data_IF_533391902049
#
_entry.id   IF_533391902049
#
_cell.length_a   1.000
_cell.length_b   1.000
_cell.length_c   1.000
_cell.angle_alpha   90.00
_cell.angle_beta   90.00
_cell.angle_gamma   90.00
#
_symmetry.space_group_name_H-M   'P 1'
#
loop_
_entity.id
_entity.type
_entity.pdbx_description
1 polymer ?
#
# COMPACT_ATOMS: atom_id res chain seq x y z
N UNK A 1 -8.16 4.17 7.33
CA UNK A 1 -7.99 3.20 7.63
C UNK A 1 -6.30 2.79 7.96
N UNK A 2 -5.26 3.00 6.95
CA UNK A 2 -4.34 2.89 6.76
C UNK A 2 -3.14 4.18 6.85
N UNK A 3 -3.99 5.74 6.78
CA UNK A 3 -3.23 6.45 6.97
C UNK A 3 -3.28 7.20 8.27
N UNK A 4 -1.65 7.57 8.65
CA UNK A 4 -1.81 8.20 10.51
C UNK A 4 -2.29 9.16 10.84
N UNK A 5 -2.95 9.38 11.57
CA UNK A 5 -3.69 10.62 12.17
C UNK A 5 -5.53 10.21 12.22
N UNK A 6 -5.52 9.81 10.47
CA UNK A 6 -7.38 9.74 10.00
C UNK A 6 -7.62 8.22 10.25
N UNK A 7 -7.17 7.18 10.92
CA UNK A 7 -8.03 6.08 11.47
C UNK A 7 -7.07 5.72 12.86
N UNK A 8 -6.67 6.21 13.45
CA UNK A 8 -6.08 5.97 15.09
C UNK A 8 -7.24 6.63 15.61
N UNK A 9 -7.39 5.74 16.98
CA UNK A 9 -8.65 6.51 17.85
C UNK A 9 -10.04 6.16 17.07
N UNK A 10 -10.03 5.80 15.70
CA UNK A 10 -11.86 5.37 15.11
C UNK A 10 -12.25 4.49 15.90
N UNK A 11 -13.93 4.67 14.97
CA UNK A 11 -14.87 3.14 15.92
C UNK A 11 -14.46 1.90 15.48
N UNK A 12 -13.43 2.05 14.34
CA UNK A 12 -12.78 0.74 13.93
C UNK A 12 -11.27 0.44 14.34
N UNK A 13 -10.93 1.02 15.36
CA UNK A 13 -9.57 0.52 16.00
C UNK A 13 -10.40 -0.66 17.42
N UNK A 14 -10.36 -1.70 17.45
CA UNK A 14 -10.66 -2.34 18.61
C UNK A 14 -9.32 -3.10 19.36
N UNK A 15 -8.35 -3.08 18.86
CA UNK A 15 -6.77 -3.18 19.95
C UNK A 15 -5.85 -2.75 18.74
N UNK A 16 -5.02 -2.12 18.85
CA UNK A 16 -3.84 -1.52 18.42
C UNK A 16 -2.80 -0.97 18.84
N UNK A 17 -1.29 -1.90 18.42
CA UNK A 17 -0.14 -0.86 18.75
C UNK A 17 0.42 0.32 18.64
N UNK A 18 0.27 1.07 19.79
CA UNK A 18 0.12 2.53 19.28
C UNK A 18 1.86 2.86 19.03
N UNK A 19 1.95 4.06 17.71
CA UNK A 19 3.01 4.62 17.31
C UNK A 19 3.11 6.02 17.25
N UNK A 20 4.50 6.38 17.47
CA UNK A 20 4.84 7.84 17.75
C UNK A 20 5.94 8.37 17.11
N UNK A 21 6.09 9.28 16.63
CA UNK A 21 6.99 10.10 15.48
C UNK A 21 8.09 11.14 17.08
N UNK A 22 9.15 10.59 16.52
CA UNK A 22 10.19 11.17 17.13
C UNK A 22 10.61 12.68 16.45
N UNK A 23 10.24 13.71 17.08
CA UNK A 23 10.77 14.98 15.74
C UNK A 23 12.46 15.15 15.79
N UNK A 24 13.33 13.93 16.99
CA UNK A 24 14.71 14.29 16.76
C UNK A 24 15.41 13.35 16.83
N UNK A 25 14.93 12.04 16.92
CA UNK A 25 15.74 10.82 16.51
C UNK A 25 15.15 9.62 16.24
N UNK A 26 15.33 9.76 14.74
CA UNK A 26 14.47 8.45 14.06
C UNK A 26 14.75 6.68 14.21
N UNK A 27 15.64 6.66 15.53
CA UNK A 27 15.70 5.16 15.77
C UNK A 27 14.94 4.72 17.65
N UNK A 28 14.91 6.05 18.37
CA UNK A 28 14.61 6.11 19.52
C UNK A 28 12.99 6.32 19.59
N UNK A 29 12.08 6.66 19.04
CA UNK A 29 10.79 6.81 18.77
C UNK A 29 10.57 5.22 19.28
N UNK A 30 9.32 5.02 19.11
CA UNK A 30 7.89 4.31 19.44
C UNK A 30 7.49 4.17 17.77
N UNK A 31 8.28 4.07 16.80
CA UNK A 31 7.98 4.52 15.12
C UNK A 31 7.22 2.77 14.80
N UNK A 32 5.89 3.59 14.01
CA UNK A 32 5.43 1.64 13.71
C UNK A 32 6.85 1.26 12.32
N UNK A 33 6.99 0.02 11.79
CA UNK A 33 8.18 -0.98 10.52
C UNK A 33 7.54 -0.57 9.61
N UNK A 34 6.90 0.60 9.53
CA UNK A 34 6.37 0.98 7.95
C UNK A 34 8.08 1.36 7.15
N UNK A 35 8.71 1.35 8.06
CA UNK A 35 9.66 1.96 7.02
C UNK A 35 10.79 1.06 6.42
N UNK A 36 10.41 0.12 6.85
CA UNK A 36 11.05 -1.31 6.25
C UNK A 36 10.24 -1.51 4.84
N UNK A 37 8.94 -1.44 4.57
CA UNK A 37 8.17 -1.82 3.65
C UNK A 37 8.04 -1.17 2.79
N UNK A 38 8.25 0.16 2.88
CA UNK A 38 8.07 0.75 1.07
C UNK A 38 9.45 0.95 0.93
N UNK A 39 9.37 1.52 -0.27
CA UNK A 39 10.28 1.89 -1.53
C UNK A 39 9.78 2.65 -2.74
N UNK A 40 10.58 3.26 -2.52
CA UNK A 40 10.41 4.51 -3.45
C UNK A 40 11.42 5.06 -3.77
N UNK A 41 12.47 5.25 -4.13
CA UNK A 41 13.86 5.83 -4.09
C UNK A 41 13.19 7.32 -4.71
N UNK A 42 12.74 7.48 -5.87
CA UNK A 42 12.48 8.54 -6.50
C UNK A 42 11.44 9.53 -5.91
N UNK A 43 10.46 9.04 -4.93
CA UNK A 43 10.00 9.73 -4.35
C UNK A 43 10.73 10.32 -2.85
N UNK A 44 11.67 9.55 -2.30
CA UNK A 44 12.26 9.70 -1.14
C UNK A 44 11.26 9.50 -0.25
N UNK A 45 10.39 8.27 -0.03
CA UNK A 45 10.17 7.28 1.18
C UNK A 45 10.83 6.97 1.72
N UNK A 46 11.91 6.14 1.39
CA UNK A 46 13.14 5.48 1.67
C UNK A 46 12.08 3.48 1.67
N UNK A 47 12.92 2.64 2.28
CA UNK A 47 12.70 1.40 2.69
C UNK A 47 13.91 0.44 2.08
N UNK A 48 13.16 -0.52 2.08
CA UNK A 48 13.90 -1.90 1.82
C UNK A 48 13.24 -2.53 0.64
N UNK A 49 11.26 -2.47 0.09
CA UNK A 49 11.23 -2.85 -0.79
C UNK A 49 10.60 -4.28 -0.06
N UNK A 50 10.04 -4.55 0.94
CA UNK A 50 9.16 -5.80 1.30
C UNK A 50 7.73 -5.67 1.88
N UNK A 51 6.88 -6.69 1.39
CA UNK A 51 5.80 -6.86 1.42
C UNK A 51 5.02 -6.38 0.10
N UNK A 52 5.80 -6.19 -1.38
CA UNK A 52 5.24 -5.87 -2.53
C UNK A 52 4.22 -7.18 -2.86
N UNK A 53 2.98 -6.19 -3.60
CA UNK A 53 2.20 -7.01 -3.65
C UNK A 53 1.99 -8.55 -4.69
N UNK A 54 1.80 -9.30 -4.43
CA UNK A 54 1.58 -10.45 -5.62
C UNK A 54 0.89 -10.04 -7.13
N UNK A 55 1.20 -10.56 -8.03
CA UNK A 55 -0.36 -10.73 -8.64
C UNK A 55 -1.03 -11.40 -8.12
N UNK A 56 -1.49 -12.68 -7.98
CA UNK A 56 -2.57 -13.21 -7.11
C UNK A 56 -3.44 -12.49 -6.30
N UNK A 57 -2.99 -11.85 -5.62
CA UNK A 57 -3.35 -10.62 -4.66
C UNK A 57 -4.26 -9.71 -5.18
N UNK A 58 -3.02 -8.89 -6.56
CA UNK A 58 -3.47 -8.14 -6.93
C UNK A 58 -4.90 -8.28 -7.99
N UNK A 59 -4.81 -9.51 -8.37
CA UNK A 59 -6.31 -9.90 -9.58
C UNK A 59 -7.27 -10.73 -8.31
N UNK A 60 -6.74 -10.82 -7.36
CA UNK A 60 -7.68 -11.49 -6.77
C UNK A 60 -9.23 -9.80 -6.23
N UNK A 61 -8.71 -9.02 -6.59
CA UNK A 61 -9.42 -7.77 -6.62
C UNK A 61 -10.13 -7.34 -7.66
N UNK A 62 -9.85 -7.99 -8.84
CA UNK A 62 -10.31 -8.19 -10.07
C UNK A 62 -12.28 -8.56 -9.76
N UNK A 63 -13.05 -7.89 -10.61
CA UNK A 63 -14.43 -8.05 -10.69
C UNK A 63 -15.31 -7.91 -11.52
N UNK A 64 -16.38 -8.59 -11.61
CA UNK A 64 -17.10 -8.51 -12.99
C UNK A 64 -17.87 -7.03 -13.00
N UNK A 65 -18.59 -7.04 -14.21
CA UNK A 65 -19.21 -5.82 -14.77
C UNK A 65 -20.13 -5.44 -13.29
N UNK A 66 -20.50 -5.75 -12.41
CA UNK A 66 -21.59 -5.39 -11.64
C UNK A 66 -20.60 -5.36 -10.25
N UNK A 67 -19.43 -5.76 -10.47
CA UNK A 67 -18.50 -5.23 -9.41
C UNK A 67 -18.54 -6.36 -8.34
N UNK A 68 -18.73 -7.76 -8.77
CA UNK A 68 -18.81 -9.02 -7.78
C UNK A 68 -17.57 -9.04 -7.70
N UNK A 69 -16.86 -10.05 -6.80
CA UNK A 69 -15.36 -10.54 -6.39
C UNK A 69 -16.40 -11.94 -7.27
N UNK A 70 -14.99 -12.56 -8.17
CA UNK A 70 -14.37 -13.85 -8.69
C UNK A 70 -14.37 -15.04 -7.75
N UNK A 71 -15.75 -15.35 -7.11
CA UNK A 71 -15.31 -16.52 -5.91
C UNK A 71 -14.94 -17.85 -6.43
N UNK A 72 -14.63 -18.03 -7.95
CA UNK A 72 -14.51 -19.79 -7.79
C UNK A 72 -12.99 -19.36 -8.39
N UNK A 73 -11.91 -18.64 -7.65
CA UNK A 73 -10.63 -18.64 -8.16
C UNK A 73 -10.74 -18.10 -9.85
N UNK A 74 -11.07 -17.88 -10.44
CA UNK A 74 -10.95 -17.79 -11.65
C UNK A 74 -9.96 -16.39 -12.21
N UNK A 75 -9.85 -15.55 -11.33
CA UNK A 75 -9.17 -14.15 -11.28
C UNK A 75 -7.60 -14.84 -11.82
N UNK A 76 -7.38 -16.03 -11.12
CA UNK A 76 -6.00 -16.14 -11.13
C UNK A 76 -4.92 -16.69 -12.73
N UNK A 77 -6.47 -16.82 -14.02
CA UNK A 77 -6.54 -16.95 -14.99
C UNK A 77 -6.33 -15.60 -15.67
N UNK A 78 -6.50 -14.46 -15.53
CA UNK A 78 -6.82 -13.14 -15.45
C UNK A 78 -5.37 -13.00 -16.56
N UNK A 79 -4.95 -11.90 -17.04
CA UNK A 79 -3.63 -11.41 -17.20
C UNK A 79 -3.28 -11.00 -16.36
N UNK A 80 -2.09 -10.32 -15.80
CA UNK A 80 -1.68 -9.12 -14.72
C UNK A 80 -2.14 -7.86 -14.99
N UNK A 81 -2.96 -7.27 -14.30
CA UNK A 81 -2.64 -5.66 -14.44
C UNK A 81 -2.45 -4.65 -14.86
N UNK A 82 -0.72 -5.07 -14.58
CA UNK A 82 0.23 -4.30 -14.79
C UNK A 82 1.15 -5.05 -15.36
N UNK A 83 1.86 -4.55 -16.94
CA UNK A 83 2.65 -5.37 -17.53
C UNK A 83 4.16 -4.30 -18.02
N UNK A 84 4.72 -5.18 -18.76
CA UNK A 84 5.69 -4.08 -19.04
C UNK A 84 5.65 -4.21 -20.93
N UNK A 85 5.55 -3.01 -21.34
CA UNK A 85 5.55 -2.94 -23.12
C UNK A 85 6.90 -3.51 -24.00
N UNK A 86 6.79 -3.65 -25.01
CA UNK A 86 8.05 -3.99 -25.47
C UNK A 86 9.44 -3.08 -25.49
N UNK A 87 9.14 -1.78 -25.21
CA UNK A 87 9.93 -0.64 -24.31
C UNK A 87 10.21 -1.04 -22.85
N UNK A 88 10.02 -1.42 -22.33
CA UNK A 88 10.26 -1.76 -20.72
C UNK A 88 9.54 -0.58 -20.21
N UNK A 89 8.52 -0.52 -20.96
CA UNK A 89 7.51 0.97 -20.04
C UNK A 89 6.57 0.04 -19.19
N UNK A 90 6.20 0.30 -17.69
CA UNK A 90 5.07 -0.05 -17.70
C UNK A 90 3.56 0.61 -17.66
N UNK A 91 3.25 -0.32 -17.69
CA UNK A 91 1.33 0.08 -18.10
C UNK A 91 0.20 -0.41 -17.07
N UNK A 92 -0.62 -0.29 -16.85
CA UNK A 92 -1.42 -0.70 -16.03
C UNK A 92 -3.15 -0.42 -16.87
N UNK A 93 -3.64 -1.38 -17.24
CA UNK A 93 -4.92 -2.02 -17.56
C UNK A 93 -6.07 -1.22 -16.87
N UNK A 94 -6.41 -0.19 -17.03
CA UNK A 94 -7.29 0.87 -16.44
C UNK A 94 -8.59 0.68 -16.68
N UNK A 95 -8.80 -0.22 -17.99
CA UNK A 95 -10.06 -0.91 -18.17
C UNK A 95 -10.83 -1.94 -17.62
N UNK A 96 -9.84 -2.71 -16.78
CA UNK A 96 -10.46 -3.65 -16.13
C UNK A 96 -10.77 -3.26 -14.75
N UNK A 97 -12.29 -3.65 -14.27
CA UNK A 97 -12.98 -3.54 -13.15
C UNK A 97 -12.21 -4.32 -12.34
N UNK A 98 -11.66 -3.32 -11.23
CA UNK A 98 -11.48 -3.57 -9.59
C UNK A 98 -12.36 -3.44 -9.01
N UNK A 99 -12.11 -3.81 -7.40
CA UNK A 99 -12.31 -3.26 -6.38
C UNK A 99 -11.83 -2.10 -5.86
N UNK A 100 -12.16 -0.83 -5.32
CA UNK A 100 -11.54 -0.32 -5.07
C UNK A 100 -10.46 -0.13 -4.27
N UNK A 101 -10.81 -1.31 -3.10
CA UNK A 101 -9.69 -1.20 -1.84
C UNK A 101 -8.22 -1.54 -2.47
N UNK A 102 -8.43 -2.28 -3.83
CA UNK A 102 -6.99 -2.16 -4.44
C UNK A 102 -6.09 -1.02 -4.27
N UNK A 103 -6.59 -0.23 -4.95
CA UNK A 103 -6.13 1.12 -4.78
C UNK A 103 -5.78 1.91 -3.44
N UNK A 104 -6.30 1.39 -2.32
CA UNK A 104 -6.15 2.29 -0.90
C UNK A 104 -4.70 1.16 -0.38
N UNK A 105 -4.86 -0.08 -0.95
CA UNK A 105 -3.71 -1.01 -0.75
C UNK A 105 -2.48 -1.21 -1.26
N UNK A 106 -2.69 -1.15 -2.70
CA UNK A 106 -1.38 -1.62 -3.71
C UNK A 106 -1.14 -0.28 -4.76
N UNK A 107 0.04 0.07 -4.96
CA UNK A 107 0.57 0.93 -5.65
C UNK A 107 0.89 0.48 -7.29
N UNK A 108 0.04 1.09 -8.19
CA UNK A 108 -0.05 0.58 -9.40
C UNK A 108 0.74 1.83 -10.63
N UNK A 109 0.85 1.10 -11.42
CA UNK A 109 1.31 1.97 -12.17
C UNK A 109 0.47 3.51 -12.76
N UNK A 110 0.67 4.86 -13.37
CA UNK A 110 -0.42 5.61 -13.95
C UNK A 110 -1.76 5.23 -12.89
N UNK A 111 -1.65 4.83 -12.01
CA UNK A 111 -2.46 5.15 -10.54
C UNK A 111 -2.06 6.47 -9.64
N UNK A 112 -3.11 7.08 -8.76
CA UNK A 112 -2.42 8.27 -8.14
C UNK A 112 -1.64 7.30 -6.77
N UNK A 113 -0.26 7.60 -6.16
CA UNK A 113 0.23 6.93 -5.50
C UNK A 113 0.17 8.12 -4.20
N UNK A 114 -0.93 7.95 -3.22
CA UNK A 114 -1.60 9.27 -2.15
C UNK A 114 -1.55 10.30 -2.87
N UNK A 115 -0.68 11.29 -1.76
CA UNK A 115 -0.27 12.78 -2.64
C UNK A 115 1.45 12.21 -3.14
N UNK A 116 2.13 11.67 -3.56
CA UNK A 116 3.51 11.81 -3.81
C UNK A 116 3.30 12.16 -5.55
N UNK A 117 2.81 11.26 -5.83
CA UNK A 117 2.80 10.90 -7.37
C UNK A 117 2.07 9.68 -8.06
N UNK A 118 1.91 9.94 -9.27
CA UNK A 118 1.46 9.10 -10.27
C UNK A 118 2.86 8.50 -10.99
N UNK A 119 3.01 7.14 -10.72
CA UNK A 119 4.33 6.52 -11.21
C UNK A 119 4.10 6.72 -12.97
N UNK A 120 4.69 6.52 -13.83
CA UNK A 120 4.80 6.28 -15.05
C UNK A 120 6.26 5.58 -15.37
N UNK A 121 7.18 5.45 -14.74
CA UNK A 121 8.13 4.80 -15.02
C UNK A 121 8.77 3.71 -13.73
N UNK A 122 9.41 3.50 -13.99
CA UNK A 122 10.51 1.80 -13.34
C UNK A 122 11.60 2.53 -12.44
N UNK A 123 12.11 3.50 -12.77
CA UNK A 123 13.08 4.02 -12.19
C UNK A 123 12.79 4.87 -10.49
N UNK A 124 12.94 3.97 -9.45
CA UNK A 124 12.70 4.45 -8.26
C UNK A 124 11.78 4.11 -8.03
N UNK A 125 10.68 3.20 -8.70
CA UNK A 125 9.39 2.87 -8.14
C UNK A 125 8.97 1.68 -7.49
N UNK A 126 9.78 0.16 -8.07
CA UNK A 126 10.22 -0.69 -7.27
C UNK A 126 11.92 -1.32 -7.84
N UNK A 127 11.53 -2.00 -6.16
CA UNK A 127 13.49 -2.25 -6.07
C UNK A 127 13.70 -2.88 -7.05
N UNK A 128 13.29 -4.50 -7.54
CA UNK A 128 13.44 -5.30 -8.02
C UNK A 128 11.91 -5.92 -9.05
N UNK A 129 12.20 -5.59 -10.34
CA UNK A 129 10.75 -6.04 -10.74
C UNK A 129 10.76 -7.91 -11.49
N UNK A 130 12.55 -8.40 -11.02
CA UNK A 130 12.23 -9.62 -11.31
C UNK A 130 11.89 -10.58 -10.17
N UNK A 131 11.63 -9.37 -8.32
CA UNK A 131 11.40 -10.36 -7.56
C UNK A 131 10.35 -9.90 -7.08
N UNK A 132 9.33 -8.76 -7.26
CA UNK A 132 8.45 -8.51 -6.64
C UNK A 132 7.25 -8.17 -7.45
N UNK A 133 7.61 -8.23 -9.00
CA UNK A 133 6.53 -7.34 -10.05
C UNK A 133 6.37 -5.69 -9.65
N UNK A 134 5.94 -5.67 -10.41
CA UNK A 134 5.13 -4.42 -11.12
C UNK A 134 4.42 -3.43 -9.84
N UNK A 135 4.47 -4.15 -8.26
CA UNK A 135 3.34 -3.72 -7.59
C UNK A 135 4.24 -3.19 -6.70
N UNK A 136 3.90 -1.77 -5.84
CA UNK A 136 4.17 -1.75 -4.77
C UNK A 136 3.17 -1.26 -3.28
N UNK A 137 3.98 -1.53 -1.94
CA UNK A 137 3.06 -1.79 -1.33
C UNK A 137 2.91 -0.01 -0.19
N UNK A 138 1.34 0.00 -0.68
CA UNK A 138 1.13 1.41 -0.25
C UNK A 138 0.16 1.66 1.24
N UNK A 139 0.03 0.30 1.21
CA UNK A 139 -0.27 0.07 2.98
C UNK A 139 0.55 0.97 3.96
N UNK A 140 0.10 1.77 5.23
CA UNK A 140 1.40 2.37 5.75
C UNK A 140 1.99 3.11 5.41
N UNK A 141 1.99 3.56 3.77
CA UNK A 141 2.93 4.56 3.88
C UNK A 141 2.52 6.05 4.07
N UNK A 142 3.36 7.01 4.63
CA UNK A 142 2.88 7.95 5.35
C UNK A 142 2.30 8.93 3.73
N UNK A 143 1.62 9.95 3.98
CA UNK A 143 1.10 10.87 2.92
C UNK A 143 2.83 12.03 2.87
N UNK A 144 2.79 12.83 1.74
CA UNK A 144 3.84 14.01 1.88
C UNK A 144 3.23 14.54 2.27
N UNK A 145 1.97 15.06 2.94
CA UNK A 145 1.82 16.24 3.43
C UNK A 145 1.93 15.68 5.37
N UNK A 146 2.32 14.69 5.66
CA UNK A 146 2.51 14.28 7.03
C UNK A 146 3.82 14.52 7.31
N UNK A 147 4.89 14.26 6.50
CA UNK A 147 5.85 14.73 6.57
C UNK A 147 6.67 15.59 7.72
N UNK A 148 6.76 15.37 8.53
CA UNK A 148 7.91 15.92 9.99
C UNK A 148 6.87 16.29 10.79
N UNK A 149 5.46 15.37 10.63
CA UNK A 149 4.38 15.41 11.92
C UNK A 149 3.60 13.92 11.80
N UNK A 150 3.47 13.32 11.17
CA UNK A 150 3.25 12.59 11.39
C UNK A 150 4.11 11.23 10.61
N UNK A 151 4.93 11.57 10.12
CA UNK A 151 6.44 10.55 9.53
C UNK A 151 7.47 11.43 9.58
N UNK A 152 9.02 10.54 9.28
CA UNK A 152 9.80 11.36 9.74
C UNK A 152 10.53 12.40 8.88
N UNK A 153 11.01 13.45 9.12
CA UNK A 153 11.36 14.62 7.94
C UNK A 153 12.52 13.68 7.24
N UNK A 154 13.36 13.41 7.26
CA UNK A 154 14.31 12.63 6.43
C UNK A 154 14.10 11.57 5.74
N UNK A 155 13.47 10.42 6.35
CA UNK A 155 12.97 9.21 6.21
C UNK A 155 11.62 9.13 6.38
N UNK A 156 10.91 9.18 5.39
CA UNK A 156 9.39 9.66 5.24
C UNK A 156 8.66 8.39 5.41
N UNK A 157 9.28 7.12 5.75
CA UNK A 157 9.23 5.59 5.35
C UNK A 157 9.18 5.13 6.89
N UNK A 158 9.00 5.74 8.05
CA UNK A 158 8.99 6.03 9.86
C UNK A 158 7.39 6.79 9.77
N UNK A 159 6.51 5.90 10.58
CA UNK A 159 4.88 6.53 10.84
C UNK A 159 4.71 6.57 11.43
N UNK A 160 4.05 7.45 12.03
CA UNK A 160 2.86 7.46 13.75
C UNK A 160 1.67 6.09 13.60
N UNK A 161 1.77 5.91 12.24
CA UNK A 161 -0.08 5.07 12.02
C UNK A 161 0.21 4.17 13.00
N UNK A 162 -0.79 4.12 14.17
CA UNK A 162 -0.64 2.41 14.77
C UNK A 162 -0.93 1.30 13.75
N UNK A 163 -0.09 0.41 14.84
CA UNK A 163 -0.67 -1.15 13.85
C UNK A 163 -1.81 -1.75 14.48
N UNK A 164 -3.01 -2.09 13.78
CA UNK A 164 -4.22 -2.67 13.78
C UNK A 164 -4.04 -3.99 14.27
N UNK A 165 -4.22 -4.59 15.34
CA UNK A 165 -4.24 -6.07 15.58
C UNK A 165 -5.81 -6.39 15.30
N UNK A 166 -6.65 -6.04 15.79
CA UNK A 166 -7.78 -6.33 15.52
C UNK A 166 -8.80 -5.04 15.55
N UNK A 167 -9.60 -4.77 14.32
CA UNK A 167 -10.24 -3.67 13.77
C UNK A 167 -11.82 -4.13 14.14
N UNK A 168 -13.05 -3.54 14.05
CA UNK A 168 -14.13 -3.95 14.18
C UNK A 168 -14.91 -4.40 12.95
N UNK A 169 -14.31 -4.41 11.82
CA UNK A 169 -14.65 -5.25 10.70
C UNK A 169 -14.07 -7.22 11.14
N UNK A 170 -13.14 -7.07 11.61
CA UNK A 170 -12.98 -8.34 11.85
C UNK A 170 -13.63 -9.14 12.96
N UNK A 171 -13.73 -8.60 13.61
CA UNK A 171 -15.24 -8.86 14.84
C UNK A 171 -16.60 -8.94 14.27
N UNK A 172 -17.00 -8.27 13.55
CA UNK A 172 -18.20 -8.24 12.75
C UNK A 172 -18.20 -9.36 11.99
N UNK A 173 -17.17 -9.78 10.94
CA UNK A 173 -17.00 -11.24 10.23
C UNK A 173 -16.87 -12.41 11.59
N UNK A 174 -16.25 -12.31 12.13
CA UNK A 174 -16.32 -13.72 13.10
C UNK A 174 -17.94 -13.63 14.04
N UNK A 175 -18.36 -12.55 14.07
CA UNK A 175 -19.70 -12.89 14.44
C UNK A 175 -20.86 -13.61 12.92
N UNK A 176 -20.61 -12.48 11.82
CA UNK A 176 -20.86 -13.43 11.00
C UNK A 176 -20.79 -15.03 10.88
N UNK A 177 -19.92 -15.40 11.46
CA UNK A 177 -19.29 -17.03 10.94
C UNK A 177 -20.32 -17.93 12.36
#
# INVERSE_FOLDING_TARGET
>A
LYTAGESDWTGESVFDVQAAVSGTVEQTANINGAWHIGFSGALGTGGWGFYQPSYDMVNAHIVDANGLPKMDDSYRNDPALSTLDENNLPHTDLTVYTDPRLDVSTGRFETPFLDWTVPNALDGWVRDVSNGGLYLNKKNIPRKADKGSLSNTTQTNSTAKNFHLIRYADVLLWYAE
#
